data_IF_403397692388
#
_entry.id   IF_403397692388
#
_cell.length_a   1.000
_cell.length_b   1.000
_cell.length_c   1.000
_cell.angle_alpha   90.00
_cell.angle_beta   90.00
_cell.angle_gamma   90.00
#
_symmetry.space_group_name_H-M   'P 1'
#
loop_
_entity.id
_entity.type
_entity.pdbx_description
1 polymer ?
#
# COMPACT_ATOMS: atom_id res chain seq x y z
N UNK A 1 -11.81 -21.70 -22.68
CA UNK A 1 -12.82 -21.03 -22.55
C UNK A 1 -12.12 -19.62 -22.37
N UNK A 2 -12.68 -18.78 -22.87
CA UNK A 2 -12.06 -17.21 -23.41
C UNK A 2 -12.72 -16.54 -22.27
N UNK A 3 -11.78 -15.86 -21.60
CA UNK A 3 -11.43 -15.18 -20.80
C UNK A 3 -11.73 -14.13 -20.67
N UNK A 4 -12.33 -13.28 -21.65
CA UNK A 4 -12.05 -11.45 -21.73
C UNK A 4 -12.78 -11.36 -20.48
N UNK A 5 -12.19 -11.42 -19.45
CA UNK A 5 -12.74 -10.62 -18.28
C UNK A 5 -11.80 -9.08 -18.37
N UNK A 6 -12.70 -8.14 -19.47
CA UNK A 6 -12.48 -6.71 -18.77
C UNK A 6 -12.35 -6.23 -17.58
N UNK A 7 -11.50 -6.71 -17.01
CA UNK A 7 -11.51 -5.77 -15.19
C UNK A 7 -11.10 -4.09 -15.77
N UNK A 8 -11.95 -3.65 -15.03
CA UNK A 8 -11.89 -2.08 -15.05
C UNK A 8 -10.58 -2.17 -14.03
N UNK A 9 -9.34 -1.69 -14.57
CA UNK A 9 -8.60 -1.49 -13.36
C UNK A 9 -8.71 -0.36 -12.69
N UNK A 10 -8.67 -0.78 -11.80
CA UNK A 10 -8.55 0.63 -10.30
C UNK A 10 -7.57 1.40 -11.12
N UNK A 11 -8.09 2.54 -11.43
CA UNK A 11 -6.98 3.63 -11.47
C UNK A 11 -7.19 4.42 -10.57
N UNK A 12 -5.76 4.27 -9.65
CA UNK A 12 -5.48 5.42 -8.63
C UNK A 12 -5.14 6.76 -9.48
N UNK A 13 -5.96 7.76 -9.59
CA UNK A 13 -5.10 8.84 -10.03
C UNK A 13 -3.85 9.06 -9.23
N UNK A 14 -3.25 8.75 -9.54
CA UNK A 14 -1.53 8.96 -9.52
C UNK A 14 -0.85 10.20 -9.58
N UNK A 15 -1.19 11.55 -9.03
CA UNK A 15 -0.31 12.15 -8.92
C UNK A 15 1.01 11.98 -8.22
N UNK A 16 2.03 12.41 -8.12
CA UNK A 16 3.31 12.11 -7.49
C UNK A 16 2.94 12.45 -6.54
N UNK A 17 3.55 11.46 -5.32
CA UNK A 17 3.48 11.34 -4.21
C UNK A 17 4.49 12.25 -3.02
N UNK A 18 3.93 12.35 -1.80
CA UNK A 18 4.95 13.27 -1.19
C UNK A 18 6.45 12.40 -1.00
N UNK A 19 6.10 11.28 -0.46
CA UNK A 19 6.88 9.95 -0.29
C UNK A 19 7.91 10.42 -1.73
N UNK A 20 7.36 10.14 -2.67
CA UNK A 20 8.19 10.08 -4.04
C UNK A 20 8.96 11.18 -4.16
N UNK A 21 8.20 12.58 -3.82
CA UNK A 21 8.96 13.86 -3.97
C UNK A 21 9.98 14.37 -3.15
N UNK A 22 9.81 13.88 -1.45
CA UNK A 22 11.06 13.73 -0.28
C UNK A 22 12.31 13.00 -0.89
N UNK A 23 12.29 11.80 -1.41
CA UNK A 23 13.31 11.28 -1.81
C UNK A 23 13.97 10.95 -3.72
N UNK A 24 13.19 12.29 -4.06
CA UNK A 24 13.48 12.23 -5.33
C UNK A 24 15.16 12.75 -5.80
N UNK A 25 15.80 13.52 -4.56
CA UNK A 25 17.11 13.47 -5.05
C UNK A 25 18.37 12.56 -4.25
N UNK A 26 19.42 12.60 -5.05
CA UNK A 26 20.75 11.45 -4.60
C UNK A 26 20.57 11.48 -3.02
N UNK A 27 20.73 12.68 -2.11
CA UNK A 27 21.69 12.85 -0.89
C UNK A 27 20.34 12.47 -0.33
N UNK A 28 18.87 12.08 -0.18
CA UNK A 28 17.79 11.60 -0.20
C UNK A 28 17.64 10.02 0.22
N UNK A 29 18.11 9.89 -1.28
CA UNK A 29 17.90 8.35 -1.60
C UNK A 29 19.41 7.47 -0.51
N UNK A 30 20.21 8.19 -0.98
CA UNK A 30 21.54 7.64 0.20
C UNK A 30 21.03 7.67 1.58
N UNK A 31 20.88 8.61 2.25
CA UNK A 31 20.04 8.28 3.50
C UNK A 31 18.86 7.61 3.71
N UNK A 32 18.23 7.36 2.92
CA UNK A 32 17.59 6.41 2.66
C UNK A 32 17.71 5.11 2.83
N UNK A 33 18.97 4.59 1.97
CA UNK A 33 19.55 3.51 2.09
C UNK A 33 20.47 3.37 2.76
N UNK A 34 21.18 4.01 3.54
CA UNK A 34 21.45 4.12 4.86
C UNK A 34 20.94 3.40 6.15
N UNK A 35 19.55 4.16 5.96
CA UNK A 35 18.70 3.62 7.11
C UNK A 35 18.03 2.59 7.15
N UNK A 36 17.81 2.07 5.71
CA UNK A 36 17.43 0.46 5.49
C UNK A 36 18.51 -0.35 5.33
N UNK A 37 19.40 -0.31 5.32
CA UNK A 37 20.62 -1.78 4.86
C UNK A 37 21.65 -1.03 6.69
N UNK A 38 21.53 -0.31 7.46
CA UNK A 38 22.09 -0.27 8.13
C UNK A 38 23.98 0.42 7.96
N UNK A 39 23.99 1.30 6.60
CA UNK A 39 25.14 1.71 6.22
C UNK A 39 25.41 2.72 6.62
N UNK A 40 26.94 3.72 6.38
CA UNK A 40 27.24 4.79 5.65
C UNK A 40 27.87 5.27 4.83
N UNK A 41 27.33 5.09 3.39
CA UNK A 41 27.59 5.59 2.40
C UNK A 41 27.45 7.53 2.08
N UNK A 42 28.51 7.64 2.00
CA UNK A 42 28.99 9.12 1.39
C UNK A 42 27.92 9.67 0.94
N UNK A 43 27.26 10.81 0.95
CA UNK A 43 26.97 11.75 0.22
C UNK A 43 26.81 11.93 -1.17
N UNK A 44 28.26 11.87 -1.58
CA UNK A 44 28.17 11.65 -3.22
C UNK A 44 28.46 10.48 -3.69
N UNK A 45 27.78 9.56 -3.18
CA UNK A 45 27.95 8.01 -3.50
C UNK A 45 27.22 8.29 -4.80
N UNK A 46 27.36 7.38 -6.18
CA UNK A 46 26.46 7.08 -7.05
C UNK A 46 24.64 6.97 -6.83
N UNK A 47 23.96 7.61 -7.33
CA UNK A 47 23.06 7.29 -7.73
C UNK A 47 22.13 7.15 -8.89
N UNK A 48 21.30 6.40 -8.97
CA UNK A 48 20.28 6.37 -10.77
C UNK A 48 19.41 6.14 -10.06
N UNK A 49 18.62 6.70 -10.79
CA UNK A 49 16.89 6.73 -10.60
C UNK A 49 16.53 5.76 -11.44
N UNK A 50 15.85 4.74 -11.31
CA UNK A 50 14.96 4.03 -11.93
C UNK A 50 13.26 3.79 -11.73
N UNK A 51 12.79 4.87 -10.73
CA UNK A 51 11.42 4.59 -10.55
C UNK A 51 10.79 4.40 -12.32
N UNK A 52 9.80 3.48 -12.16
CA UNK A 52 8.61 3.28 -13.55
C UNK A 52 7.91 4.53 -13.65
N UNK A 53 7.37 4.76 -14.72
CA UNK A 53 6.81 6.17 -14.64
C UNK A 53 5.75 5.29 -15.62
N UNK A 54 4.16 5.68 -15.20
CA UNK A 54 3.29 5.16 -16.42
C UNK A 54 2.73 5.31 -18.16
N UNK A 55 3.76 6.46 -18.45
CA UNK A 55 3.94 6.89 -19.86
C UNK A 55 4.75 5.61 -20.73
N UNK A 56 5.22 4.90 -19.74
CA UNK A 56 5.97 3.35 -20.44
C UNK A 56 5.33 2.26 -20.02
N UNK A 57 4.80 2.13 -18.81
CA UNK A 57 4.27 0.77 -18.61
C UNK A 57 2.59 1.54 -17.79
N UNK A 58 1.85 1.27 -18.75
CA UNK A 58 0.15 1.61 -18.12
C UNK A 58 -0.27 0.76 -16.75
N UNK A 59 -0.42 1.07 -16.26
CA UNK A 59 -0.94 0.69 -14.71
C UNK A 59 0.21 -0.29 -14.09
N UNK A 60 1.64 0.23 -14.11
CA UNK A 60 2.87 -0.44 -13.24
C UNK A 60 4.22 0.42 -13.35
N UNK A 61 3.60 1.32 -11.85
CA UNK A 61 4.33 2.87 -11.72
C UNK A 61 4.51 2.16 -9.93
N UNK A 62 5.82 2.51 -9.67
CA UNK A 62 6.35 2.37 -8.15
C UNK A 62 6.61 3.46 -7.99
N UNK A 63 6.63 3.78 -6.04
CA UNK A 63 6.52 5.18 -5.89
C UNK A 63 8.30 5.63 -5.96
N UNK A 64 9.08 4.48 -5.44
CA UNK A 64 10.60 5.16 -5.98
C UNK A 64 11.11 3.79 -6.03
N UNK A 65 12.65 4.39 -7.06
CA UNK A 65 13.29 3.13 -7.82
C UNK A 65 14.39 3.49 -7.74
N UNK A 66 15.56 3.17 -7.44
CA UNK A 66 17.25 3.83 -7.65
C UNK A 66 17.92 2.66 -7.43
N UNK A 67 19.63 3.05 -8.53
CA UNK A 67 20.44 2.34 -8.19
C UNK A 67 21.36 2.79 -6.99
N UNK A 68 21.72 2.00 -6.42
CA UNK A 68 22.88 3.03 -5.77
C UNK A 68 24.39 2.36 -5.28
N UNK A 69 25.63 2.55 -5.90
CA UNK A 69 27.19 2.33 -6.02
C UNK A 69 26.80 1.38 -6.27
N UNK A 70 26.24 1.03 -7.81
CA UNK A 70 26.48 0.61 -8.97
C UNK A 70 26.07 -1.12 -8.27
N UNK A 71 25.53 -1.28 -7.49
CA UNK A 71 25.33 -2.06 -6.83
C UNK A 71 24.49 -2.87 -5.91
N UNK A 72 23.28 -2.04 -5.47
CA UNK A 72 22.00 -2.41 -5.07
C UNK A 72 20.64 -1.90 -5.99
N UNK A 73 19.58 -2.16 -6.62
CA UNK A 73 18.48 -1.36 -6.77
C UNK A 73 17.50 -1.51 -5.91
N UNK A 74 17.18 -0.58 -5.49
CA UNK A 74 15.81 -0.67 -4.37
C UNK A 74 14.66 0.31 -5.09
N UNK A 75 13.68 -0.81 -4.66
CA UNK A 75 12.37 -0.87 -5.51
C UNK A 75 11.23 -0.31 -3.52
N UNK A 76 10.48 0.12 -3.72
CA UNK A 76 9.74 0.94 -2.70
C UNK A 76 8.46 1.47 -3.28
N UNK A 77 7.41 1.04 -2.05
CA UNK A 77 6.56 1.85 -2.25
C UNK A 77 5.79 2.22 -0.70
N UNK A 78 5.43 3.48 -0.89
CA UNK A 78 4.22 4.00 -0.06
C UNK A 78 3.00 3.21 0.05
N UNK A 79 2.31 3.12 0.86
CA UNK A 79 0.87 2.91 0.53
C UNK A 79 0.15 2.23 2.16
N UNK A 80 -1.48 3.17 2.43
CA UNK A 80 -1.76 2.81 3.68
C UNK A 80 -3.17 1.92 4.02
N UNK A 81 -2.84 1.14 2.51
CA UNK A 81 -3.73 -0.13 2.44
C UNK A 81 -2.71 -1.33 2.84
N UNK A 82 -3.48 -2.19 3.81
CA UNK A 82 -2.97 -3.54 3.82
C UNK A 82 -2.60 -4.35 2.72
N UNK A 83 -1.58 -4.63 1.93
CA UNK A 83 -1.83 -5.44 1.02
C UNK A 83 -0.79 -6.66 0.82
N UNK A 84 -0.94 -8.06 0.90
CA UNK A 84 0.08 -9.08 0.58
C UNK A 84 0.02 -9.46 -0.24
N UNK A 85 -0.49 -9.09 -1.63
CA UNK A 85 -0.22 -9.02 -2.88
C UNK A 85 1.19 -7.88 -3.45
N UNK A 86 1.95 -7.84 -2.18
CA UNK A 86 2.86 -6.98 -2.79
C UNK A 86 4.28 -7.32 -3.34
N UNK A 87 4.56 -8.77 -2.95
CA UNK A 87 5.77 -9.45 -3.30
C UNK A 87 5.54 -9.97 -5.40
N UNK A 88 4.11 -9.50 -5.53
CA UNK A 88 3.82 -9.85 -6.86
C UNK A 88 3.79 -8.59 -7.73
N UNK A 89 2.79 -7.75 -7.29
CA UNK A 89 3.53 -6.26 -7.52
C UNK A 89 5.54 -5.86 -7.54
N UNK A 90 6.20 -6.11 -7.08
CA UNK A 90 7.14 -6.34 -6.74
C UNK A 90 8.09 -6.77 -8.03
N UNK A 91 7.75 -8.06 -8.01
CA UNK A 91 8.18 -9.22 -9.33
C UNK A 91 8.04 -8.53 -10.95
N UNK A 92 6.64 -7.89 -10.42
CA UNK A 92 6.67 -6.45 -11.98
C UNK A 92 7.43 -6.06 -12.30
N UNK A 93 7.58 -5.23 -10.92
CA UNK A 93 8.04 -3.93 -11.03
C UNK A 93 9.75 -4.11 -11.53
N UNK A 94 10.53 -4.86 -10.95
CA UNK A 94 12.06 -5.57 -11.08
C UNK A 94 11.64 -6.35 -12.52
N UNK A 95 11.30 -6.54 -13.10
CA UNK A 95 11.45 -7.18 -14.11
C UNK A 95 11.56 -6.55 -15.46
N UNK A 96 10.47 -5.50 -15.28
CA UNK A 96 10.69 -3.67 -16.02
C UNK A 96 11.40 -3.26 -15.86
N UNK A 97 12.42 -3.07 -14.62
CA UNK A 97 13.32 -2.24 -14.15
C UNK A 97 14.61 -2.77 -14.82
N UNK A 98 14.68 -4.42 -14.80
CA UNK A 98 15.85 -4.83 -15.48
C UNK A 98 15.78 -4.75 -16.84
N UNK A 99 14.23 -4.91 -17.94
CA UNK A 99 14.45 -4.55 -19.21
C UNK A 99 14.92 -3.42 -19.41
N UNK A 100 15.10 -1.94 -18.92
CA UNK A 100 15.34 -0.69 -19.14
C UNK A 100 16.51 -1.03 -18.87
N UNK A 101 17.50 -1.81 -17.68
CA UNK A 101 18.80 -0.72 -17.33
C UNK A 101 19.91 -2.19 -17.95
N UNK A 102 19.25 -3.36 -18.81
CA UNK A 102 19.97 -4.62 -19.05
C UNK A 102 20.11 -4.38 -20.55
N UNK A 103 20.82 -4.57 -21.51
CA UNK A 103 20.89 -4.31 -22.85
C UNK A 103 20.70 -5.65 -23.12
N UNK A 104 19.82 -6.11 -24.18
CA UNK A 104 19.24 -7.06 -24.45
C UNK A 104 20.12 -8.03 -25.06
N UNK A 105 21.25 -7.49 -25.84
CA UNK A 105 22.54 -8.51 -26.36
C UNK A 105 23.29 -9.08 -25.07
N UNK A 106 23.73 -8.45 -24.13
CA UNK A 106 24.19 -9.11 -22.73
C UNK A 106 23.30 -10.17 -22.27
N UNK A 107 21.92 -10.45 -22.24
CA UNK A 107 21.06 -11.76 -21.82
C UNK A 107 21.62 -12.74 -22.46
N UNK A 108 21.95 -13.03 -23.51
CA UNK A 108 22.51 -13.97 -24.73
C UNK A 108 24.09 -14.20 -24.52
N UNK A 109 24.89 -13.70 -23.80
CA UNK A 109 26.12 -13.47 -23.50
C UNK A 109 26.22 -14.96 -22.86
N UNK A 110 27.17 -16.10 -23.23
CA UNK A 110 27.81 -16.75 -22.53
C UNK A 110 28.60 -16.84 -21.11
N UNK A 111 29.00 -15.49 -21.35
CA UNK A 111 29.05 -14.85 -19.86
C UNK A 111 28.09 -15.17 -18.69
N UNK A 112 28.70 -15.00 -17.34
CA UNK A 112 27.56 -14.51 -16.36
C UNK A 112 27.39 -12.61 -16.34
N UNK A 113 26.36 -12.58 -16.45
CA UNK A 113 26.02 -10.88 -16.14
C UNK A 113 26.32 -10.89 -15.26
N UNK A 114 26.62 -9.96 -14.51
CA UNK A 114 26.53 -9.49 -13.48
C UNK A 114 25.09 -8.02 -13.30
N UNK A 115 24.31 -8.13 -11.97
CA UNK A 115 23.42 -7.36 -12.08
C UNK A 115 23.35 -6.56 -10.62
N UNK A 116 22.63 -5.48 -10.61
CA UNK A 116 22.84 -4.71 -9.22
C UNK A 116 21.22 -5.21 -8.48
N UNK A 117 22.06 -5.72 -7.35
CA UNK A 117 21.02 -6.59 -6.60
C UNK A 117 19.70 -6.41 -6.09
N UNK A 118 18.53 -6.78 -5.89
CA UNK A 118 17.38 -5.95 -5.79
C UNK A 118 16.79 -5.96 -4.62
N UNK A 119 16.32 -5.20 -3.83
CA UNK A 119 15.91 -5.26 -2.56
C UNK A 119 14.17 -4.28 -2.76
N UNK A 120 13.85 -5.21 -1.91
CA UNK A 120 11.91 -4.05 -1.74
C UNK A 120 11.72 -3.81 -0.50
N UNK A 121 11.04 -2.88 -0.39
CA UNK A 121 10.78 -1.93 0.66
C UNK A 121 9.15 -1.59 0.19
N UNK A 122 8.42 -1.62 1.76
CA UNK A 122 6.81 -1.22 1.79
C UNK A 122 7.09 -0.45 3.02
N UNK A 123 7.09 0.82 2.72
CA UNK A 123 6.59 1.58 3.77
C UNK A 123 5.13 2.04 4.17
N UNK A 124 4.91 1.01 5.08
CA UNK A 124 3.35 1.16 5.60
C UNK A 124 2.33 2.54 6.08
N UNK A 125 1.86 3.55 5.79
CA UNK A 125 1.33 4.44 6.33
C UNK A 125 -0.28 4.60 6.87
N UNK A 126 -0.13 3.32 6.94
CA UNK A 126 -1.97 2.59 6.92
C UNK A 126 -2.52 2.83 8.74
N UNK A 127 -3.55 2.84 8.77
CA UNK A 127 -3.75 2.93 10.54
C UNK A 127 -4.06 1.60 11.12
N UNK A 128 -4.40 0.48 10.29
CA UNK A 128 -4.63 -0.56 10.55
C UNK A 128 -3.41 -1.42 11.44
N UNK A 129 -3.96 -2.45 12.44
CA UNK A 129 -2.65 -3.17 12.98
C UNK A 129 -1.95 -3.90 11.70
N UNK A 130 -1.26 -3.74 11.72
CA UNK A 130 -0.61 -5.00 10.95
C UNK A 130 0.75 -5.43 11.42
N UNK A 131 0.92 -7.01 11.99
CA UNK A 131 1.99 -7.76 12.45
C UNK A 131 2.63 -8.56 11.60
N UNK A 132 3.20 -7.63 10.35
CA UNK A 132 4.32 -8.87 9.82
C UNK A 132 5.53 -7.45 9.69
N UNK A 133 6.32 -8.01 9.22
CA UNK A 133 7.79 -7.59 8.88
C UNK A 133 8.43 -7.75 7.81
N UNK A 134 7.67 -9.20 6.86
CA UNK A 134 8.07 -9.50 5.96
C UNK A 134 7.47 -9.57 5.22
N UNK A 135 7.06 -9.68 3.53
CA UNK A 135 5.94 -10.42 2.76
C UNK A 135 6.71 -10.96 2.05
N UNK A 136 6.45 -12.59 1.75
CA UNK A 136 6.97 -13.34 1.06
C UNK A 136 6.28 -13.95 -0.42
N UNK A 137 6.61 -13.89 -1.70
CA UNK A 137 5.98 -14.74 -2.74
C UNK A 137 5.83 -16.00 -3.17
N UNK A 138 6.31 -17.07 -1.70
CA UNK A 138 6.13 -17.90 -1.77
C UNK A 138 4.61 -18.50 -0.82
N UNK A 139 4.09 -17.47 0.04
CA UNK A 139 2.96 -17.22 0.90
C UNK A 139 2.21 -17.26 -0.09
N UNK A 140 2.18 -16.91 -1.65
CA UNK A 140 0.95 -17.06 -2.38
C UNK A 140 0.76 -18.16 -3.01
N UNK A 141 1.96 -19.08 -2.89
CA UNK A 141 1.68 -20.14 -3.42
C UNK A 141 0.44 -21.24 -3.10
N UNK A 142 -0.19 -22.23 -4.08
CA UNK A 142 -0.71 -23.18 -4.08
C UNK A 142 -0.77 -24.10 -3.86
N UNK A 143 0.45 -24.54 -3.18
CA UNK A 143 1.33 -25.49 -2.65
C UNK A 143 2.96 -25.24 -1.66
N UNK A 144 3.68 -26.94 -1.58
CA UNK A 144 4.64 -26.65 -0.51
C UNK A 144 5.48 -26.46 -1.76
N UNK A 145 6.84 -25.10 -1.66
CA UNK A 145 7.37 -24.46 -2.33
C UNK A 145 8.88 -25.51 -2.44
N UNK A 146 9.28 -26.06 -3.70
CA UNK A 146 10.10 -26.78 -4.12
C UNK A 146 11.27 -25.69 -4.33
N UNK A 147 12.82 -26.40 -3.92
CA UNK A 147 14.14 -25.43 -3.43
C UNK A 147 14.60 -24.73 -4.94
N UNK A 148 13.79 -24.89 -6.22
CA UNK A 148 13.99 -24.28 -7.31
C UNK A 148 13.25 -23.25 -7.77
N UNK A 149 11.91 -22.96 -6.69
CA UNK A 149 11.39 -21.93 -7.03
C UNK A 149 11.23 -20.61 -6.64
N UNK A 150 11.01 -19.42 -7.44
CA UNK A 150 11.22 -18.11 -7.51
C UNK A 150 10.61 -18.15 -5.71
N UNK A 151 11.58 -16.60 -4.96
CA UNK A 151 11.05 -16.21 -4.19
C UNK A 151 11.59 -14.90 -3.97
N UNK A 152 10.90 -13.53 -3.79
CA UNK A 152 11.13 -12.85 -3.68
C UNK A 152 9.87 -11.84 -2.24
N UNK A 153 11.24 -11.73 -1.31
CA UNK A 153 10.73 -11.13 0.13
C UNK A 153 11.09 -9.66 -0.11
N UNK A 154 9.66 -9.04 0.53
CA UNK A 154 9.79 -7.78 0.74
C UNK A 154 9.25 -7.33 1.91
N UNK A 155 10.52 -6.38 2.63
CA UNK A 155 10.36 -6.26 3.74
C UNK A 155 9.42 -4.68 4.32
N UNK A 156 8.35 -4.86 5.19
CA UNK A 156 7.63 -3.98 5.46
C UNK A 156 8.59 -3.10 7.11
N UNK A 157 8.38 -1.31 6.26
CA UNK A 157 8.79 -0.64 7.51
C UNK A 157 7.69 0.51 7.84
N UNK A 158 7.26 0.42 8.95
CA UNK A 158 6.03 1.04 9.55
C UNK A 158 6.14 2.59 9.94
N UNK A 159 5.83 3.12 9.78
CA UNK A 159 5.77 4.83 10.74
C UNK A 159 5.56 4.85 12.08
N UNK A 160 6.48 5.74 13.00
CA UNK A 160 6.34 5.57 14.31
C UNK A 160 5.25 5.18 15.23
N UNK A 161 3.90 6.15 14.55
CA UNK A 161 2.30 6.12 15.43
C UNK A 161 1.91 4.79 15.09
N UNK A 162 2.07 3.89 14.71
CA UNK A 162 1.76 2.00 14.12
C UNK A 162 2.31 1.70 15.21
N UNK A 163 3.19 1.62 16.65
CA UNK A 163 3.51 0.91 17.52
C UNK A 163 4.01 -0.20 16.62
N UNK A 164 5.14 -0.06 15.81
CA UNK A 164 6.14 -0.95 15.11
C UNK A 164 7.23 -1.86 15.98
N UNK A 165 7.55 -2.70 15.17
CA UNK A 165 8.60 -3.43 16.57
C UNK A 165 9.86 -2.36 16.34
N UNK A 166 10.93 -2.82 17.22
CA UNK A 166 12.41 -1.82 17.77
C UNK A 166 12.68 -2.20 16.32
N UNK A 167 12.99 -3.07 15.46
CA UNK A 167 13.61 -3.31 14.09
C UNK A 167 13.18 -2.00 12.95
N UNK A 168 11.98 -1.53 13.25
CA UNK A 168 11.50 -0.54 12.43
C UNK A 168 11.66 1.05 12.81
N UNK A 169 11.76 0.91 14.35
CA UNK A 169 12.21 2.11 14.90
C UNK A 169 13.20 2.56 14.55
N UNK A 170 14.45 1.71 14.29
CA UNK A 170 15.65 1.74 14.36
C UNK A 170 16.07 2.49 13.08
N UNK A 171 15.01 1.80 12.29
CA UNK A 171 15.71 2.24 10.57
C UNK A 171 15.01 3.99 10.10
N UNK A 172 13.76 4.11 11.22
CA UNK A 172 13.11 6.13 11.36
C UNK A 172 14.41 6.94 11.89
N UNK A 173 14.75 6.42 13.09
CA UNK A 173 15.89 7.14 13.69
C UNK A 173 17.28 7.27 12.62
N UNK A 174 17.88 6.46 12.16
CA UNK A 174 18.55 6.65 11.39
C UNK A 174 18.44 7.54 9.79
N UNK A 175 17.27 7.78 9.55
CA UNK A 175 16.75 9.03 8.26
C UNK A 175 15.72 10.40 9.07
N UNK A 176 16.11 11.38 9.16
CA UNK A 176 15.21 12.30 9.79
C UNK A 176 14.71 12.41 8.96
N UNK A 177 14.61 12.52 7.23
CA UNK A 177 13.55 12.78 6.09
C UNK A 177 12.54 11.39 6.66
N UNK A 178 12.78 10.14 6.65
CA UNK A 178 12.09 8.92 7.03
C UNK A 178 10.85 9.18 8.12
N UNK A 179 11.79 10.01 9.01
CA UNK A 179 11.12 10.01 10.77
C UNK A 179 10.25 11.50 10.16
N UNK A 180 10.48 12.69 9.61
CA UNK A 180 10.15 13.58 9.45
C UNK A 180 8.74 13.57 8.99
N UNK A 181 8.72 12.73 8.04
CA UNK A 181 7.90 12.25 6.90
C UNK A 181 6.59 11.02 7.93
N UNK A 182 7.00 10.36 8.78
CA UNK A 182 6.15 9.63 9.71
C UNK A 182 5.50 10.85 10.68
N UNK A 183 6.57 11.79 11.25
CA UNK A 183 5.98 13.00 12.21
C UNK A 183 4.45 13.65 11.44
N UNK A 184 5.29 14.01 10.22
CA UNK A 184 4.12 14.69 9.41
C UNK A 184 2.78 14.09 9.27
N UNK A 185 2.65 12.66 9.14
CA UNK A 185 1.51 11.80 8.87
C UNK A 185 0.73 11.81 10.54
N UNK A 186 1.62 11.70 11.42
CA UNK A 186 1.09 11.49 13.04
C UNK A 186 0.62 12.76 12.97
N UNK A 187 0.73 14.03 12.84
CA UNK A 187 0.64 15.17 12.91
C UNK A 187 -0.95 14.98 12.61
N UNK A 188 -1.12 14.83 11.11
CA UNK A 188 -2.72 14.75 10.40
C UNK A 188 -3.52 14.23 10.73
N UNK A 189 -2.86 12.69 11.44
CA UNK A 189 -3.99 12.12 11.69
C UNK A 189 -4.63 12.26 13.64
N UNK A 190 -3.66 12.77 14.33
CA UNK A 190 -3.99 13.75 15.31
C UNK A 190 -4.92 14.42 15.49
N UNK A 191 -4.31 15.49 14.50
CA UNK A 191 -5.45 16.59 13.96
C UNK A 191 -7.30 16.08 13.88
N UNK A 192 -7.13 15.21 12.37
CA UNK A 192 -8.12 14.37 12.12
C UNK A 192 -9.27 13.92 13.71
N UNK A 193 -8.63 12.98 14.37
CA UNK A 193 -9.21 12.52 15.09
C UNK A 193 -9.76 13.25 16.55
N UNK A 194 -9.28 15.09 16.29
CA UNK A 194 -9.37 16.00 17.29
C UNK A 194 -10.58 16.66 16.42
N UNK A 195 -11.06 16.08 15.65
CA UNK A 195 -12.58 16.77 14.26
C UNK A 195 -11.82 17.48 13.41
N UNK A 196 -10.68 17.80 13.29
CA UNK A 196 -10.20 18.75 12.21
C UNK A 196 -11.30 18.65 10.71
N UNK A 197 -11.31 19.03 10.10
CA UNK A 197 -11.69 18.88 8.26
C UNK A 197 -10.00 18.70 8.05
N UNK A 198 -9.99 17.70 7.09
CA UNK A 198 -8.92 17.03 6.49
C UNK A 198 -8.12 18.21 5.52
N UNK A 199 -8.23 19.30 5.47
CA UNK A 199 -7.03 20.59 4.87
C UNK A 199 -7.04 21.22 5.81
N UNK A 200 -7.65 21.52 6.93
CA UNK A 200 -7.30 21.90 7.86
C UNK A 200 -6.38 21.20 8.99
N UNK A 201 -6.41 20.14 9.34
CA UNK A 201 -5.48 19.32 9.75
C UNK A 201 -4.21 19.51 9.01
N UNK A 202 -3.96 19.16 7.68
CA UNK A 202 -2.65 19.05 6.72
C UNK A 202 -2.08 20.26 6.89
N UNK A 203 -2.76 21.51 7.01
CA UNK A 203 -2.60 22.83 7.11
C UNK A 203 -1.53 23.18 8.43
N UNK A 204 -2.44 22.37 9.46
CA UNK A 204 -1.82 22.59 10.62
C UNK A 204 -0.94 22.20 10.67
N UNK A 205 -0.56 20.81 10.43
CA UNK A 205 0.41 20.01 10.47
C UNK A 205 1.72 19.97 9.75
N UNK A 206 1.49 21.14 8.80
CA UNK A 206 2.52 21.21 7.98
C UNK A 206 3.23 22.75 8.64
N UNK A 207 2.73 23.33 9.20
CA UNK A 207 3.19 24.29 9.90
C UNK A 207 3.41 23.85 11.10
N UNK A 208 3.16 23.08 11.89
CA UNK A 208 3.61 22.85 13.01
C UNK A 208 4.81 21.76 12.57
N UNK A 209 5.45 21.13 11.82
CA UNK A 209 6.39 20.31 11.47
C UNK A 209 7.52 21.74 11.20
N UNK A 210 7.22 22.81 10.67
CA UNK A 210 8.19 23.95 10.04
C UNK A 210 8.67 24.56 11.75
N UNK A 211 7.24 24.55 12.28
CA UNK A 211 7.80 25.27 13.46
C UNK A 211 8.77 24.54 14.64
N UNK A 212 8.46 23.28 14.51
CA UNK A 212 9.46 22.36 15.47
C UNK A 212 10.61 21.65 14.70
N UNK A 213 10.90 22.83 13.27
CA UNK A 213 11.95 22.25 12.83
C UNK A 213 12.49 20.61 11.64
N UNK A 214 10.71 20.05 11.51
CA UNK A 214 10.68 19.01 11.09
C UNK A 214 10.52 19.14 9.47
N UNK A 215 11.47 18.60 8.70
CA UNK A 215 11.43 18.45 7.20
C UNK A 215 11.10 19.89 7.00
N UNK A 216 12.04 20.96 7.35
CA UNK A 216 11.58 22.35 7.75
C UNK A 216 11.92 23.41 5.92
N UNK A 217 12.93 23.07 5.74
CA UNK A 217 13.85 23.35 4.19
C UNK A 217 12.70 23.05 3.10
N UNK A 218 12.33 21.30 3.63
CA UNK A 218 11.47 20.60 2.00
C UNK A 218 10.00 21.44 2.33
N UNK A 219 9.65 21.80 3.34
CA UNK A 219 7.92 21.87 3.57
C UNK A 219 7.83 23.50 3.42
N UNK A 220 8.92 24.53 3.94
CA UNK A 220 9.15 26.10 3.48
C UNK A 220 8.87 26.18 2.16
N UNK A 221 9.50 25.28 0.80
CA UNK A 221 9.58 25.25 -0.35
C UNK A 221 8.39 25.01 -1.08
N UNK A 222 7.90 24.03 -0.56
CA UNK A 222 6.61 22.99 -1.06
C UNK A 222 5.39 23.04 -0.80
N UNK A 223 5.42 23.81 0.44
CA UNK A 223 4.10 23.97 1.36
C UNK A 223 2.58 24.05 0.37
N UNK A 224 2.91 24.55 -0.57
CA UNK A 224 1.09 24.27 -1.51
C UNK A 224 0.81 22.78 -2.06
N UNK A 225 2.32 22.55 -2.65
CA UNK A 225 2.38 21.88 -3.37
C UNK A 225 1.90 20.54 -2.92
N UNK A 226 3.07 19.97 -1.58
CA UNK A 226 2.75 19.18 -0.05
C UNK A 226 1.77 18.77 0.32
N UNK A 227 0.96 19.75 0.09
CA UNK A 227 -0.50 19.86 0.97
C UNK A 227 -1.59 19.39 0.05
N UNK A 228 -1.71 19.63 -1.20
CA UNK A 228 -2.44 19.61 -2.28
C UNK A 228 -1.74 17.97 -2.42
N UNK A 229 -0.80 17.23 -2.33
CA UNK A 229 -0.47 16.10 -2.80
C UNK A 229 -1.20 15.31 -1.66
N UNK A 230 -0.53 15.38 -0.08
CA UNK A 230 -1.76 15.07 0.95
C UNK A 230 -3.06 14.69 0.70
N UNK A 231 -3.84 15.98 0.72
CA UNK A 231 -5.00 16.14 0.70
C UNK A 231 -5.65 14.96 -0.65
N UNK A 232 -5.10 15.18 -1.85
CA UNK A 232 -5.42 14.19 -3.08
C UNK A 232 -5.01 12.13 -2.41
N UNK A 233 -4.04 12.30 -1.98
CA UNK A 233 -3.99 10.60 -1.35
C UNK A 233 -4.79 10.44 -0.31
N UNK A 234 -4.66 11.07 0.57
CA UNK A 234 -5.74 11.02 1.77
C UNK A 234 -7.48 10.57 1.04
N UNK A 235 -7.56 11.56 0.57
CA UNK A 235 -9.05 12.33 -0.05
C UNK A 235 -9.65 10.66 -1.05
N UNK A 236 -8.59 9.86 -1.67
CA UNK A 236 -8.52 9.09 -2.59
C UNK A 236 -8.79 7.74 -1.97
N UNK A 237 -7.97 7.37 -0.62
CA UNK A 237 -8.13 6.66 -0.18
C UNK A 237 -8.88 6.41 1.02
N UNK A 238 -9.88 7.89 1.41
CA UNK A 238 -11.09 7.50 1.84
C UNK A 238 -12.22 6.84 1.50
N UNK A 239 -11.97 7.84 0.31
CA UNK A 239 -13.55 7.35 -0.58
C UNK A 239 -12.96 5.73 -1.34
N UNK A 240 -12.18 5.47 -1.55
CA UNK A 240 -12.06 3.60 -1.77
C UNK A 240 -12.61 2.66 -0.69
N UNK A 241 -11.87 3.57 0.78
CA UNK A 241 -12.55 2.60 1.36
C UNK A 241 -14.57 3.04 1.98
N UNK A 242 -14.82 4.02 1.57
CA UNK A 242 -16.00 4.33 1.68
C UNK A 242 -17.19 3.04 0.81
N UNK A 243 -16.62 3.13 -0.49
CA UNK A 243 -16.96 2.13 -1.33
C UNK A 243 -17.04 0.52 -1.58
N UNK A 244 -15.71 0.58 -0.92
CA UNK A 244 -15.80 -0.96 -0.29
C UNK A 244 -16.25 -1.05 0.70
N UNK A 245 -16.93 -0.49 1.92
CA UNK A 245 -17.98 -0.74 2.59
C UNK A 245 -19.49 -0.72 2.07
N UNK A 246 -19.58 -0.11 1.69
CA UNK A 246 -20.75 0.40 0.47
C UNK A 246 -20.93 -1.57 -0.14
N UNK A 247 -19.78 -1.72 -0.99
CA UNK A 247 -20.03 -3.07 -1.61
C UNK A 247 -20.31 -4.20 -0.72
N UNK A 248 -19.27 -4.76 0.32
CA UNK A 248 -19.50 -5.01 1.52
C UNK A 248 -21.13 -5.27 2.01
N UNK A 249 -21.75 -3.92 1.84
CA UNK A 249 -22.77 -3.81 2.70
C UNK A 249 -24.26 -4.31 1.72
N UNK A 250 -23.99 -4.27 0.77
CA UNK A 250 -24.65 -4.66 -0.45
C UNK A 250 -24.59 -6.32 -0.90
N UNK A 251 -23.22 -6.63 -0.91
CA UNK A 251 -22.59 -8.77 -0.97
C UNK A 251 -23.58 -8.91 0.35
N UNK A 252 -23.73 -8.22 1.35
CA UNK A 252 -24.42 -8.83 2.48
C UNK A 252 -25.49 -8.73 2.48
N UNK A 253 -26.12 -7.91 1.92
CA UNK A 253 -27.58 -7.84 1.64
C UNK A 253 -28.39 -8.96 0.69
N UNK A 254 -27.92 -9.09 -0.25
CA UNK A 254 -27.83 -10.15 -1.54
C UNK A 254 -27.52 -11.33 -1.14
N UNK A 255 -26.56 -11.69 -0.25
CA UNK A 255 -26.17 -12.77 0.44
C UNK A 255 -27.41 -12.98 1.18
N UNK A 256 -27.94 -12.31 1.97
CA UNK A 256 -29.04 -12.79 2.80
C UNK A 256 -30.64 -13.24 2.00
N UNK A 257 -30.80 -11.95 1.23
CA UNK A 257 -31.73 -12.44 0.28
C UNK A 257 -31.68 -13.93 -0.56
N UNK A 258 -30.73 -13.93 -1.11
CA UNK A 258 -30.35 -15.14 -1.97
C UNK A 258 -30.66 -16.42 -0.95
N UNK A 259 -30.17 -16.68 0.20
CA UNK A 259 -30.55 -17.64 1.51
C UNK A 259 -31.85 -17.55 1.64
N UNK A 260 -32.06 -16.63 1.64
CA UNK A 260 -33.94 -16.19 2.24
C UNK A 260 -34.64 -17.26 0.88
N UNK A 261 -33.90 -16.92 -0.45
CA UNK A 261 -34.93 -17.52 -1.72
C UNK A 261 -34.54 -18.93 -1.23
N UNK A 262 -33.35 -19.50 -1.10
CA UNK A 262 -32.85 -20.71 -0.91
C UNK A 262 -33.85 -21.38 0.09
N UNK A 263 -34.02 -21.17 1.01
CA UNK A 263 -34.91 -21.87 2.03
C UNK A 263 -36.67 -21.86 1.79
N UNK A 264 -36.69 -20.81 0.87
CA UNK A 264 -38.34 -21.03 0.01
C UNK A 264 -38.27 -21.94 -0.76
N UNK A 265 -36.55 -22.05 -1.52
CA UNK A 265 -37.08 -23.31 -2.25
C UNK A 265 -37.25 -24.50 -1.81
N UNK A 266 -36.93 -24.57 -0.99
CA UNK A 266 -36.31 -26.22 -0.05
C UNK A 266 -38.02 -26.55 0.94
N UNK A 267 -38.82 -25.51 0.96
CA UNK A 267 -39.64 -25.30 1.61
C UNK A 267 -39.64 -25.36 3.07
N UNK A 268 -38.77 -24.63 3.54
CA UNK A 268 -38.77 -24.28 4.85
C UNK A 268 -39.30 -23.26 5.53
N UNK A 269 -40.05 -23.76 6.65
CA UNK A 269 -41.59 -23.09 7.33
C UNK A 269 -40.36 -21.10 7.88
N UNK A 270 -41.47 -20.54 7.65
CA UNK A 270 -40.88 -18.98 8.28
C UNK A 270 -40.27 -19.15 9.70
N UNK A 271 -40.68 -19.95 10.26
CA UNK A 271 -39.85 -19.57 11.84
C UNK A 271 -38.13 -20.27 12.24
N UNK A 272 -38.51 -21.75 10.81
CA UNK A 272 -36.82 -22.05 10.91
C UNK A 272 -36.14 -21.68 9.96
N UNK A 273 -36.64 -21.11 8.82
CA UNK A 273 -35.68 -19.76 7.97
C UNK A 273 -35.44 -18.65 9.01
N UNK A 274 -36.01 -18.16 9.28
CA UNK A 274 -35.93 -17.02 10.82
C UNK A 274 -34.75 -17.61 11.31
N UNK A 275 -34.79 -18.68 12.18
CA UNK A 275 -33.85 -19.11 12.85
C UNK A 275 -32.12 -19.74 12.42
N UNK A 276 -32.52 -20.09 11.16
CA UNK A 276 -30.96 -20.48 10.41
C UNK A 276 -30.57 -19.15 10.26
N UNK A 277 -31.27 -18.08 9.32
CA UNK A 277 -31.05 -16.79 9.15
C UNK A 277 -29.68 -16.20 10.10
N UNK A 278 -30.54 -15.88 11.37
CA UNK A 278 -30.36 -15.34 12.82
C UNK A 278 -28.86 -16.63 13.13
N UNK A 279 -28.96 -18.04 12.69
CA UNK A 279 -27.30 -18.53 13.31
C UNK A 279 -26.40 -18.30 12.20
N UNK A 280 -26.84 -18.07 10.85
CA UNK A 280 -25.65 -17.74 9.97
C UNK A 280 -25.34 -16.37 10.01
N UNK A 281 -26.41 -15.55 10.43
CA UNK A 281 -26.27 -13.96 10.05
C UNK A 281 -26.32 -13.04 11.27
N UNK A 282 -25.49 -12.85 12.22
CA UNK A 282 -25.90 -12.30 13.62
C UNK A 282 -26.39 -11.30 13.00
N UNK A 283 -27.78 -10.71 13.55
CA UNK A 283 -28.36 -8.96 13.10
C UNK A 283 -29.79 -9.60 14.52
N UNK A 284 -30.20 -7.74 14.39
CA UNK A 284 -31.50 -7.96 15.53
C UNK A 284 -32.44 -9.02 14.97
N UNK A 285 -33.49 -9.17 15.43
CA UNK A 285 -34.53 -10.09 14.95
C UNK A 285 -35.63 -9.13 14.17
N UNK A 286 -35.77 -7.80 14.57
CA UNK A 286 -36.28 -6.94 13.73
C UNK A 286 -36.00 -6.63 12.51
N UNK A 287 -34.31 -7.09 12.36
CA UNK A 287 -33.75 -6.55 10.47
C UNK A 287 -34.05 -7.56 9.79
N UNK A 288 -33.83 -9.13 10.20
CA UNK A 288 -34.08 -10.19 10.18
C UNK A 288 -35.33 -10.10 9.82
N UNK A 289 -36.31 -9.87 10.22
CA UNK A 289 -37.98 -10.10 9.71
C UNK A 289 -38.18 -9.04 8.39
N UNK A 290 -37.48 -7.79 8.51
CA UNK A 290 -37.82 -6.69 7.28
C UNK A 290 -37.44 -7.80 6.16
N UNK A 291 -35.82 -8.44 6.32
CA UNK A 291 -35.23 -9.07 4.81
C UNK A 291 -36.92 -10.39 4.59
N UNK A 292 -37.15 -11.06 5.32
CA UNK A 292 -38.22 -11.74 5.42
C UNK A 292 -39.76 -11.43 5.20
N UNK A 293 -39.96 -10.17 5.02
CA UNK A 293 -41.61 -9.54 5.17
C UNK A 293 -42.29 -10.30 3.73
N UNK A 294 -41.92 -10.10 2.53
CA UNK A 294 -42.63 -11.08 1.61
C UNK A 294 -42.44 -12.68 2.15
N UNK A 295 -41.89 -13.39 2.68
CA UNK A 295 -41.51 -14.56 2.70
C UNK A 295 -42.59 -15.60 2.18
N UNK A 296 -43.93 -15.18 2.86
CA UNK A 296 -45.42 -16.30 2.52
C UNK A 296 -45.83 -15.67 1.57
N UNK A 297 -45.33 -14.84 0.27
CA UNK A 297 -45.53 -14.27 -0.72
C UNK A 297 -45.68 -15.42 -1.93
N UNK A 298 -45.93 -15.82 -2.61
CA UNK A 298 -45.92 -16.60 -4.04
C UNK A 298 -45.08 -16.40 -4.49
#
# INVERSE_FOLDING_TARGET
MNYTNKKSVPQRNYQDTVFRKLFSEPEAAIELFNALEETDLVSDTPVEFTTLEDAVYVGLKNDLGFIINDKFLILSESQSTINHNMPLRMLAYIARTYETIIPMAELYWRKNLKIPAPEFFVFYTGSEKWDVSEIRLSDSYLGDTPENSLELIVKVIKMEYNKGSSKTNKILERSEKLRGYSTLLGYIRTYRREGCGLKDAIDTAISRCIRENILKDFLEHNSPEVGSMLYNDITSEEFAEIRAQEAREEARKEGILNLISTYKEFNLSRDEALKKLLEKYPMEKNAALAYMENYDEE
#
